data_IF_353636429396
#
_entry.id   IF_353636429396
#
_cell.length_a   1.000
_cell.length_b   1.000
_cell.length_c   1.000
_cell.angle_alpha   90.00
_cell.angle_beta   90.00
_cell.angle_gamma   90.00
#
_symmetry.space_group_name_H-M   'P 1'
#
loop_
_entity.id
_entity.type
_entity.pdbx_description
1 polymer ?
#
# COMPACT_ATOMS: atom_id res chain seq x y z
N UNK A 1 -1.65 10.78 4.94
CA UNK A 1 -1.27 9.72 5.11
C UNK A 1 0.00 8.81 6.47
N UNK A 2 -0.25 9.93 7.19
CA UNK A 2 0.59 8.69 8.33
C UNK A 2 -0.31 7.45 8.74
N UNK A 3 -1.66 7.40 9.14
CA UNK A 3 -1.89 6.30 9.13
C UNK A 3 -2.34 4.93 8.26
N UNK A 4 -2.27 5.11 7.08
CA UNK A 4 -1.90 4.50 6.14
C UNK A 4 -0.33 3.92 5.69
N UNK A 5 0.55 4.66 6.14
CA UNK A 5 2.00 4.25 6.90
C UNK A 5 2.16 3.12 7.56
N UNK A 6 1.14 3.42 8.41
CA UNK A 6 1.66 2.86 9.72
C UNK A 6 0.57 1.41 9.51
N UNK A 7 -0.97 1.52 8.95
CA UNK A 7 -1.30 0.44 8.57
C UNK A 7 -0.04 -0.94 7.67
N UNK A 8 0.04 -0.67 6.55
CA UNK A 8 1.12 -0.60 5.22
C UNK A 8 2.41 -1.49 6.37
N UNK A 9 2.99 -0.89 7.54
CA UNK A 9 4.18 -1.20 7.83
C UNK A 9 3.56 -2.73 8.90
N UNK A 10 2.29 -2.35 9.69
CA UNK A 10 1.88 -3.29 10.55
C UNK A 10 1.36 -4.74 9.60
N UNK A 11 0.59 -4.66 8.20
CA UNK A 11 0.39 -5.92 7.14
C UNK A 11 2.02 -6.44 6.76
N UNK A 12 2.96 -5.42 6.53
CA UNK A 12 4.53 -5.88 6.43
C UNK A 12 4.74 -7.15 7.50
N UNK A 13 4.61 -6.16 8.71
CA UNK A 13 5.38 -6.97 9.59
C UNK A 13 4.79 -8.16 10.03
N UNK A 14 2.88 -7.95 9.90
CA UNK A 14 2.48 -9.38 10.00
C UNK A 14 2.78 -10.23 8.99
N UNK A 15 2.54 -10.02 8.00
CA UNK A 15 3.54 -11.35 6.83
C UNK A 15 4.37 -11.56 6.93
N UNK A 16 5.91 -10.60 7.05
CA UNK A 16 7.11 -11.07 7.20
C UNK A 16 7.64 -11.76 8.26
N UNK A 17 6.42 -12.28 9.16
CA UNK A 17 6.51 -13.15 10.35
C UNK A 17 6.21 -14.54 9.70
N UNK A 18 5.84 -14.89 8.70
CA UNK A 18 5.29 -16.17 8.02
C UNK A 18 6.16 -16.62 7.01
N UNK A 19 6.50 -17.77 7.32
CA UNK A 19 7.71 -18.33 6.67
C UNK A 19 7.73 -18.37 4.79
N UNK A 20 6.81 -18.43 4.17
CA UNK A 20 6.97 -18.27 2.85
C UNK A 20 7.08 -16.77 1.98
N UNK A 21 6.75 -16.22 3.07
CA UNK A 21 7.16 -14.37 2.65
C UNK A 21 8.35 -13.56 3.32
N UNK A 22 9.21 -14.28 4.61
CA UNK A 22 9.93 -13.81 5.35
C UNK A 22 11.02 -13.31 4.67
N UNK A 23 11.53 -14.65 4.20
CA UNK A 23 12.90 -14.05 2.90
C UNK A 23 12.85 -12.70 2.25
N UNK A 24 11.60 -13.06 1.58
CA UNK A 24 11.04 -11.85 0.56
C UNK A 24 11.02 -10.23 0.65
N UNK A 25 10.23 -10.33 1.94
CA UNK A 25 10.04 -9.18 2.67
C UNK A 25 11.36 -9.01 3.34
N UNK A 26 12.54 -9.22 3.59
CA UNK A 26 13.63 -9.06 4.26
C UNK A 26 14.25 -7.74 3.84
N UNK A 27 14.19 -6.52 4.53
CA UNK A 27 15.24 -5.47 4.21
C UNK A 27 14.13 -4.76 3.16
N UNK A 28 13.15 -4.96 3.52
CA UNK A 28 11.95 -3.99 2.30
C UNK A 28 11.57 -3.05 3.09
N UNK A 29 11.31 -2.56 3.94
CA UNK A 29 10.64 -1.72 5.24
C UNK A 29 11.05 -0.55 4.26
N UNK A 30 11.60 0.60 4.23
CA UNK A 30 11.99 1.75 3.80
C UNK A 30 11.28 1.54 2.45
N UNK A 31 11.32 0.78 1.44
CA UNK A 31 10.84 1.20 0.15
C UNK A 31 9.69 1.21 0.06
N UNK A 32 8.48 -0.01 0.69
CA UNK A 32 7.01 0.72 0.58
C UNK A 32 6.83 2.32 1.46
N UNK A 33 7.87 2.71 2.21
CA UNK A 33 7.69 4.47 2.38
C UNK A 33 7.86 4.98 0.98
N UNK A 34 8.69 5.12 -0.02
CA UNK A 34 8.58 5.82 -0.91
C UNK A 34 6.72 5.94 -1.79
N UNK A 35 7.26 6.79 -2.63
CA UNK A 35 6.10 6.94 -3.70
C UNK A 35 6.68 6.21 -4.93
N UNK A 36 6.12 5.50 -5.45
CA UNK A 36 6.40 4.81 -6.87
C UNK A 36 7.19 6.08 -8.02
N UNK A 37 6.57 7.05 -8.06
CA UNK A 37 8.01 8.31 -8.47
C UNK A 37 9.15 8.59 -7.65
N UNK A 38 8.87 8.81 -6.76
CA UNK A 38 10.13 8.85 -5.61
C UNK A 38 11.28 7.67 -5.12
N UNK A 39 10.88 6.34 -6.06
CA UNK A 39 11.41 5.55 -5.41
C UNK A 39 13.01 5.64 -6.24
N UNK A 40 14.16 5.24 -5.20
CA UNK A 40 15.35 5.09 -5.43
C UNK A 40 16.04 3.80 -6.36
N UNK A 41 16.39 4.28 -7.43
CA UNK A 41 16.88 3.03 -7.98
C UNK A 41 17.16 1.76 -8.12
N UNK A 42 18.15 2.12 -6.99
CA UNK A 42 18.29 0.43 -6.03
C UNK A 42 17.23 -0.15 -5.36
N UNK A 43 15.94 0.29 -5.17
CA UNK A 43 14.90 -0.68 -5.39
C UNK A 43 14.11 -1.19 -6.27
N UNK A 44 14.09 0.02 -6.92
CA UNK A 44 13.09 -0.32 -8.55
C UNK A 44 13.08 -1.77 -9.16
N UNK A 45 14.12 -1.97 -9.28
CA UNK A 45 14.14 -4.16 -9.66
C UNK A 45 13.14 -4.64 -8.64
N UNK A 46 13.44 -4.47 -7.46
CA UNK A 46 12.32 -5.06 -6.37
C UNK A 46 11.27 -5.06 -6.22
N UNK A 47 11.06 -3.63 -6.11
CA UNK A 47 9.77 -3.17 -6.30
C UNK A 47 8.89 -3.93 -7.30
N UNK A 48 9.30 -3.71 -8.11
CA UNK A 48 8.21 -4.33 -9.63
C UNK A 48 8.30 -5.54 -9.51
N UNK A 49 9.10 -6.46 -9.11
CA UNK A 49 9.01 -7.71 -8.84
C UNK A 49 7.91 -7.76 -7.65
N UNK A 50 7.73 -6.99 -6.53
CA UNK A 50 6.78 -7.70 -5.56
C UNK A 50 5.26 -6.87 -5.73
N UNK A 51 5.29 -5.95 -6.56
CA UNK A 51 3.81 -5.24 -7.04
C UNK A 51 3.69 -6.49 -7.50
N UNK A 52 3.51 -7.35 -8.02
CA UNK A 52 3.18 -8.08 -9.19
C UNK A 52 2.82 -9.43 -8.41
N UNK A 53 3.08 -9.56 -7.17
CA UNK A 53 3.30 -10.43 -6.54
C UNK A 53 1.61 -10.67 -5.83
N UNK A 54 1.33 -11.65 -5.23
CA UNK A 54 0.34 -12.34 -4.20
C UNK A 54 0.36 -11.48 -3.06
N UNK A 55 1.54 -10.98 -2.38
CA UNK A 55 1.97 -10.04 -1.54
C UNK A 55 0.45 -9.68 -0.87
N UNK A 56 0.33 -9.88 0.30
CA UNK A 56 -0.98 -8.48 0.90
C UNK A 56 -0.61 -7.03 1.31
N UNK A 57 1.17 -6.78 1.37
CA UNK A 57 2.23 -5.73 1.33
C UNK A 57 1.94 -5.04 0.31
N UNK A 58 2.09 -6.21 -0.73
CA UNK A 58 2.47 -5.18 -1.99
C UNK A 58 1.21 -4.49 -2.31
N UNK A 59 -0.33 -5.02 -1.90
CA UNK A 59 -1.69 -5.01 -1.83
C UNK A 59 -1.97 -4.04 -1.02
N UNK A 60 -1.41 -3.92 -0.08
CA UNK A 60 -1.55 -2.79 1.30
C UNK A 60 -0.80 -1.49 0.40
N UNK A 61 0.53 -1.22 -0.14
CA UNK A 61 1.01 -0.37 -0.75
C UNK A 61 0.17 -0.05 -1.95
N UNK A 62 -0.56 -0.60 -2.94
CA UNK A 62 -1.61 -0.46 -3.64
C UNK A 62 -2.61 0.78 -3.68
N UNK A 63 -2.98 -0.12 -2.32
CA UNK A 63 -4.37 1.03 -1.64
C UNK A 63 -3.46 2.14 -1.05
N UNK A 64 -2.14 2.32 -0.52
CA UNK A 64 -1.88 3.92 0.05
C UNK A 64 -1.42 4.52 -1.40
N UNK A 65 -1.08 3.87 -2.06
CA UNK A 65 -0.66 4.50 -3.58
C UNK A 65 -1.88 5.14 -4.33
N UNK A 66 -2.76 4.18 -4.55
CA UNK A 66 -4.08 4.98 -5.04
C UNK A 66 -4.48 6.08 -4.39
N UNK A 67 -4.87 6.20 -2.43
CA UNK A 67 -5.36 6.90 -1.99
C UNK A 67 -4.54 8.60 -2.18
N UNK A 68 -3.75 8.99 -3.01
CA UNK A 68 -3.14 9.97 -2.96
C UNK A 68 -3.55 10.37 -4.16
N UNK A 69 -4.16 9.92 -5.12
CA UNK A 69 -5.01 10.36 -6.13
C UNK A 69 -5.89 11.55 -6.09
N UNK A 70 -6.78 11.16 -4.57
CA UNK A 70 -7.38 11.82 -4.25
C UNK A 70 -7.26 13.36 -3.72
N UNK A 71 -5.87 13.84 -4.04
CA UNK A 71 -5.40 14.84 -3.71
C UNK A 71 -5.36 15.61 -4.93
N UNK A 72 -5.56 14.92 -6.40
CA UNK A 72 -5.04 15.34 -8.13
C UNK A 72 -6.95 15.51 -8.39
N UNK A 73 -7.28 15.44 -7.18
CA UNK A 73 -8.96 15.58 -8.27
C UNK A 73 -9.35 17.53 -7.72
N UNK A 74 -10.25 17.55 -9.36
CA UNK A 74 -10.03 18.83 -9.50
C UNK A 74 -11.31 19.71 -8.57
N UNK A 75 -12.77 18.28 -8.69
CA UNK A 75 -13.94 19.35 -8.22
C UNK A 75 -14.02 17.99 -6.76
N UNK A 76 -15.28 18.48 -5.98
CA UNK A 76 -16.31 17.69 -5.01
C UNK A 76 -16.20 16.46 -5.59
N UNK A 77 -16.96 16.68 -6.81
CA UNK A 77 -17.90 15.06 -7.14
C UNK A 77 -16.27 14.16 -7.70
N UNK A 78 -15.63 14.69 -8.35
CA UNK A 78 -14.64 13.62 -8.46
C UNK A 78 -13.97 13.18 -7.34
N UNK A 79 -13.79 14.10 -6.69
CA UNK A 79 -13.32 13.56 -5.00
C UNK A 79 -13.77 12.87 -4.16
N UNK A 80 -15.49 13.17 -4.33
CA UNK A 80 -16.51 11.88 -3.47
C UNK A 80 -16.74 10.99 -4.12
N UNK A 81 -16.37 10.69 -5.58
CA UNK A 81 -16.59 9.47 -6.33
C UNK A 81 -15.59 8.23 -6.19
N UNK A 82 -14.35 8.93 -6.46
CA UNK A 82 -13.19 8.62 -5.97
C UNK A 82 -12.72 7.83 -4.86
N UNK A 83 -13.56 8.93 -3.90
CA UNK A 83 -13.67 8.33 -2.07
C UNK A 83 -14.13 6.98 -1.97
N UNK A 84 -15.43 7.00 -2.78
CA UNK A 84 -16.16 5.82 -2.48
C UNK A 84 -15.94 4.64 -3.20
N UNK A 85 -15.52 4.64 -4.36
CA UNK A 85 -14.72 3.41 -4.53
C UNK A 85 -13.05 3.22 -3.77
N UNK A 86 -12.37 4.01 -3.57
CA UNK A 86 -11.27 3.79 -2.65
C UNK A 86 -11.93 3.03 -1.24
N UNK A 87 -13.23 4.06 -0.46
CA UNK A 87 -13.11 3.15 0.83
C UNK A 87 -13.41 1.65 0.50
N UNK A 88 -14.13 1.23 -0.61
CA UNK A 88 -15.13 0.21 -0.46
C UNK A 88 -14.00 -0.51 -0.90
N UNK A 89 -12.89 -0.40 -1.90
CA UNK A 89 -11.69 -1.40 -2.10
C UNK A 89 -11.17 -1.43 -0.49
N UNK A 90 -10.84 -0.44 0.41
CA UNK A 90 -9.61 -0.82 1.50
C UNK A 90 -10.70 -1.24 2.78
N UNK A 91 -11.74 -1.45 2.89
CA UNK A 91 -12.95 -1.90 3.55
C UNK A 91 -13.03 -3.18 2.99
N UNK A 92 -12.87 -3.15 1.72
CA UNK A 92 -12.91 -5.52 1.58
C UNK A 92 -11.30 -5.69 1.42
N UNK A 93 -10.22 -4.78 1.40
CA UNK A 93 -9.11 -5.61 1.00
C UNK A 93 -8.83 -6.45 2.00
N UNK A 94 -9.26 -7.57 3.00
CA UNK A 94 -8.96 -8.23 4.11
C UNK A 94 -7.91 -7.80 4.69
N UNK A 95 -7.35 -6.91 4.89
CA UNK A 95 -6.40 -6.08 5.62
C UNK A 95 -7.09 -5.60 6.68
N UNK A 96 -6.81 -6.30 8.05
CA UNK A 96 -7.50 -5.45 8.95
C UNK A 96 -6.69 -3.83 9.45
N UNK A 97 -5.89 -4.33 9.24
CA UNK A 97 -4.87 -2.74 9.87
C UNK A 97 -5.10 -1.74 8.69
N UNK A 98 -5.36 -1.85 8.00
CA UNK A 98 -6.37 -1.10 6.57
C UNK A 98 -7.81 -1.06 6.61
N UNK A 99 -8.76 -1.98 6.94
CA UNK A 99 -9.47 -1.41 7.32
C UNK A 99 -10.15 -0.61 8.42
N UNK A 100 -8.79 -0.83 9.24
CA UNK A 100 -9.35 0.33 10.33
C UNK A 100 -8.96 1.52 10.22
N UNK A 101 -8.08 2.34 8.77
CA UNK A 101 -7.92 3.14 8.15
C UNK A 101 -9.09 3.87 7.64
N UNK A 102 -10.12 3.05 6.82
CA UNK A 102 -10.94 3.26 5.52
C UNK A 102 -12.08 3.71 6.73
#
# INVERSE_FOLDING_TARGET
>A
MKHMNMALDDVRKTESRMADSKEILKKTKYMWFYSSENLPNKYREKYEILKESDLKTARAYAIKENLRNLWQCETEEEAVSFWKKWYWWASHSRLDPVKKVA
#
